data_IF_780671041815
#
_entry.id   IF_780671041815
#
_cell.length_a   1.000
_cell.length_b   1.000
_cell.length_c   1.000
_cell.angle_alpha   90.00
_cell.angle_beta   90.00
_cell.angle_gamma   90.00
#
_symmetry.space_group_name_H-M   'P 1'
#
loop_
_entity.id
_entity.type
_entity.pdbx_description
1 polymer ?
#
# COMPACT_ATOMS: atom_id res chain seq x y z
N UNK A 1 -19.92 -15.02 -85.30
CA UNK A 1 -20.65 -13.95 -83.89
C UNK A 1 -20.51 -14.33 -82.59
N UNK A 2 -19.22 -13.61 -82.33
CA UNK A 2 -19.02 -14.04 -80.45
C UNK A 2 -18.97 -13.16 -79.77
N UNK A 3 -20.08 -13.41 -78.93
CA UNK A 3 -20.33 -12.22 -77.91
C UNK A 3 -19.09 -12.09 -77.06
N UNK A 4 -18.07 -11.00 -76.93
CA UNK A 4 -17.29 -11.00 -75.54
C UNK A 4 -17.71 -10.37 -74.29
N UNK A 5 -18.34 -11.16 -73.17
CA UNK A 5 -18.92 -10.81 -72.03
C UNK A 5 -17.53 -10.46 -71.15
N UNK A 6 -17.26 -9.13 -71.08
CA UNK A 6 -16.41 -8.49 -69.93
C UNK A 6 -17.20 -8.45 -68.32
N UNK A 7 -16.43 -9.44 -67.77
CA UNK A 7 -16.50 -10.10 -66.08
C UNK A 7 -15.78 -8.39 -65.58
N UNK A 8 -16.18 -7.49 -64.93
CA UNK A 8 -15.62 -6.66 -64.24
C UNK A 8 -15.59 -6.74 -63.02
N UNK A 9 -14.60 -7.28 -62.45
CA UNK A 9 -14.40 -8.09 -61.24
C UNK A 9 -13.91 -6.96 -60.39
N UNK A 10 -15.17 -6.51 -59.58
CA UNK A 10 -14.97 -5.35 -58.74
C UNK A 10 -13.88 -5.59 -57.14
N UNK A 11 -12.88 -5.04 -57.26
CA UNK A 11 -12.37 -5.26 -56.02
C UNK A 11 -12.49 -4.36 -54.69
N UNK A 12 -12.95 -5.09 -54.16
CA UNK A 12 -13.79 -4.12 -52.96
C UNK A 12 -12.61 -4.16 -51.86
N UNK A 13 -11.69 -3.37 -52.08
CA UNK A 13 -10.67 -3.13 -51.04
C UNK A 13 -11.34 -2.17 -49.55
N UNK A 14 -11.45 -3.67 -48.78
CA UNK A 14 -12.08 -3.45 -47.58
C UNK A 14 -10.48 -2.77 -46.48
N UNK A 15 -10.88 -1.56 -46.39
CA UNK A 15 -9.66 -0.89 -45.54
C UNK A 15 -9.92 -1.23 -44.23
N UNK A 16 -9.00 -1.99 -43.57
CA UNK A 16 -9.42 -2.44 -42.01
C UNK A 16 -8.83 -1.55 -41.70
N UNK A 17 -9.98 -0.90 -40.72
CA UNK A 17 -9.76 0.36 -39.51
C UNK A 17 -8.98 -0.59 -38.33
N UNK A 18 -7.45 -0.65 -38.03
CA UNK A 18 -7.18 -0.80 -36.69
C UNK A 18 -7.76 0.18 -35.53
N UNK A 19 -8.71 -0.67 -35.41
CA UNK A 19 -9.24 0.37 -33.93
C UNK A 19 -8.12 -0.30 -33.06
N UNK A 20 -7.03 1.18 -32.94
CA UNK A 20 -6.27 1.14 -31.64
C UNK A 20 -6.94 0.51 -30.09
N UNK A 21 -7.06 -0.70 -29.75
CA UNK A 21 -7.51 -0.75 -28.18
C UNK A 21 -7.11 0.12 -27.36
N UNK A 22 -6.85 0.93 -26.88
CA UNK A 22 -6.05 1.46 -25.64
C UNK A 22 -6.89 0.84 -24.37
N UNK A 23 -6.30 0.39 -23.73
CA UNK A 23 -6.30 -0.34 -22.46
C UNK A 23 -5.32 0.29 -21.50
N UNK A 24 -6.97 1.09 -20.59
CA UNK A 24 -6.31 1.54 -19.48
C UNK A 24 -5.18 0.37 -18.50
N UNK A 25 -4.30 0.94 -18.08
CA UNK A 25 -3.67 0.07 -17.87
C UNK A 25 -2.68 0.73 -15.85
N UNK A 26 -3.28 0.04 -15.20
CA UNK A 26 -3.37 0.37 -13.67
C UNK A 26 -1.59 0.19 -13.11
N UNK A 27 -0.65 1.14 -13.00
CA UNK A 27 0.84 0.58 -12.23
C UNK A 27 0.21 -0.61 -10.74
N UNK A 28 1.63 -0.25 -9.82
CA UNK A 28 1.65 -1.08 -8.66
C UNK A 28 1.09 -0.08 -8.26
N UNK A 29 0.73 -0.55 -6.85
CA UNK A 29 0.40 -0.02 -5.88
C UNK A 29 1.51 0.77 -4.28
N UNK A 30 1.09 1.52 -4.49
CA UNK A 30 2.00 1.96 -3.36
C UNK A 30 1.27 2.65 -1.73
N UNK A 31 2.06 1.92 -0.76
CA UNK A 31 1.33 1.92 0.45
C UNK A 31 2.24 3.36 1.36
N UNK A 32 1.41 4.32 1.90
CA UNK A 32 2.04 5.09 2.44
C UNK A 32 1.75 5.58 3.89
N UNK A 33 0.31 4.39 4.44
CA UNK A 33 0.46 4.17 5.71
C UNK A 33 1.43 3.11 6.38
N UNK A 34 1.50 3.15 7.67
CA UNK A 34 1.86 2.29 8.30
C UNK A 34 1.06 0.89 8.74
N UNK A 35 1.48 -0.19 9.19
CA UNK A 35 0.27 -0.85 10.12
C UNK A 35 -0.03 -0.63 11.27
N UNK A 36 -1.37 -0.43 11.38
CA UNK A 36 -2.06 0.23 12.38
C UNK A 36 -2.63 1.51 12.71
N UNK A 37 -2.36 1.89 10.92
CA UNK A 37 -2.88 3.65 10.78
C UNK A 37 -4.03 3.23 9.86
N UNK A 38 -5.05 4.35 9.58
CA UNK A 38 -5.93 4.02 8.95
C UNK A 38 -5.08 4.11 7.33
N UNK A 39 -5.69 3.43 6.38
CA UNK A 39 -5.24 2.53 5.07
C UNK A 39 -5.15 4.07 4.06
N UNK A 40 -3.43 4.26 3.86
CA UNK A 40 -3.56 5.03 2.59
C UNK A 40 -2.71 4.51 1.27
N UNK A 41 -3.24 4.33 0.58
CA UNK A 41 -2.11 4.04 -0.62
C UNK A 41 -2.37 4.33 -1.69
N UNK A 42 -1.75 4.72 -3.09
CA UNK A 42 -1.60 4.96 -4.08
C UNK A 42 -1.21 4.20 -5.43
N UNK A 43 -2.18 3.91 -6.70
CA UNK A 43 -2.00 3.64 -7.89
C UNK A 43 -1.95 4.10 -8.91
N UNK A 44 -0.59 4.38 -9.55
CA UNK A 44 -0.52 5.09 -10.84
C UNK A 44 -1.03 4.39 -11.80
N UNK A 45 -1.92 5.59 -12.95
CA UNK A 45 -2.77 4.90 -13.86
C UNK A 45 -1.28 5.19 -15.34
N UNK A 46 -1.24 4.31 -15.93
CA UNK A 46 0.29 4.59 -17.00
C UNK A 46 -0.33 4.72 -18.37
N UNK A 47 -1.53 4.35 -18.62
CA UNK A 47 -2.22 4.33 -20.67
C UNK A 47 -3.70 4.67 -19.63
N UNK A 48 -3.99 6.24 -19.88
CA UNK A 48 -5.42 6.07 -20.43
C UNK A 48 -5.70 7.55 -20.99
N UNK A 49 -6.62 7.94 -21.89
CA UNK A 49 -6.83 8.91 -22.70
C UNK A 49 -8.00 9.90 -21.55
N UNK A 50 -7.74 11.43 -22.06
CA UNK A 50 -8.46 12.25 -21.10
C UNK A 50 -10.26 11.87 -21.52
N UNK A 51 -10.63 11.14 -22.44
CA UNK A 51 -11.79 10.37 -22.40
C UNK A 51 -12.09 9.61 -21.04
N UNK A 52 -10.90 8.48 -21.57
CA UNK A 52 -11.26 7.45 -20.40
C UNK A 52 -11.06 7.52 -18.70
N UNK A 53 -9.93 8.88 -19.15
CA UNK A 53 -10.27 9.18 -17.04
C UNK A 53 -11.29 10.26 -16.77
N UNK A 54 -11.65 11.06 -17.92
CA UNK A 54 -12.87 11.72 -17.74
C UNK A 54 -14.11 10.88 -16.87
N UNK A 55 -13.94 9.37 -17.39
CA UNK A 55 -15.24 9.02 -17.39
C UNK A 55 -14.79 7.54 -16.05
N UNK A 56 -13.80 7.46 -15.67
CA UNK A 56 -12.92 6.83 -15.07
C UNK A 56 -13.72 6.25 -13.63
N UNK A 57 -14.75 5.62 -13.66
CA UNK A 57 -15.26 4.95 -11.97
C UNK A 57 -14.27 3.93 -11.34
N UNK A 58 -13.63 4.25 -10.21
CA UNK A 58 -13.06 2.89 -9.32
C UNK A 58 -13.72 3.13 -8.12
N UNK A 59 -14.03 1.58 -7.61
CA UNK A 59 -14.11 0.81 -6.58
C UNK A 59 -13.55 -0.25 -5.80
N UNK A 60 -14.15 -0.55 -5.03
CA UNK A 60 -13.30 -2.02 -4.00
C UNK A 60 -14.35 -3.02 -4.86
N UNK A 61 -13.94 -3.99 -4.83
CA UNK A 61 -14.88 -5.01 -5.66
C UNK A 61 -15.30 -5.32 -4.29
N UNK A 62 -17.00 -6.08 -4.82
CA UNK A 62 -17.76 -7.05 -3.22
C UNK A 62 -17.05 -8.31 -2.97
N UNK A 63 -17.73 -8.30 -1.71
CA UNK A 63 -17.00 -9.76 -1.14
C UNK A 63 -17.06 -11.01 -1.84
N UNK A 64 -17.85 -11.10 -2.90
CA UNK A 64 -17.99 -12.37 -3.90
C UNK A 64 -17.09 -12.37 -4.76
N UNK A 65 -16.77 -11.00 -5.17
CA UNK A 65 -15.71 -11.21 -6.42
C UNK A 65 -14.21 -11.47 -5.63
N UNK A 66 -14.24 -11.14 -4.44
CA UNK A 66 -12.95 -11.49 -3.57
C UNK A 66 -13.12 -13.02 -3.60
N UNK A 67 -14.23 -13.88 -3.25
CA UNK A 67 -13.85 -15.36 -2.77
C UNK A 67 -14.53 -16.11 -4.27
N UNK A 68 -14.64 -15.55 -5.76
CA UNK A 68 -14.02 -16.01 -6.85
C UNK A 68 -12.53 -16.13 -7.17
N UNK A 69 -11.95 -15.08 -6.61
CA UNK A 69 -10.56 -15.02 -7.01
C UNK A 69 -9.69 -16.01 -5.73
N UNK A 70 -10.78 -16.52 -5.02
CA UNK A 70 -9.60 -16.87 -3.97
C UNK A 70 -8.94 -15.92 -2.89
N UNK A 71 -9.46 -14.65 -2.69
CA UNK A 71 -8.79 -13.94 -2.15
C UNK A 71 -9.44 -13.16 -0.71
N UNK A 72 -8.98 -13.37 0.25
CA UNK A 72 -9.67 -13.02 1.42
C UNK A 72 -10.15 -11.60 1.57
N UNK A 73 -11.47 -11.68 1.73
CA UNK A 73 -12.33 -10.52 1.82
C UNK A 73 -12.30 -10.30 3.59
N UNK A 74 -11.71 -8.73 3.91
CA UNK A 74 -12.32 -8.47 5.28
C UNK A 74 -13.30 -7.56 5.45
N UNK A 75 -13.96 -7.09 6.39
CA UNK A 75 -14.90 -6.19 6.64
C UNK A 75 -14.11 -4.89 6.63
N UNK A 76 -12.52 -4.74 6.83
CA UNK A 76 -12.23 -3.22 7.13
C UNK A 76 -11.78 -2.90 5.08
N UNK A 77 -11.58 -3.64 4.33
CA UNK A 77 -11.44 -3.56 3.55
C UNK A 77 -12.79 -3.08 2.65
N UNK A 78 -13.79 -3.81 3.00
CA UNK A 78 -15.00 -3.08 2.38
C UNK A 78 -15.63 -1.68 2.63
N UNK A 79 -14.73 -1.01 3.83
CA UNK A 79 -14.66 0.42 4.17
C UNK A 79 -14.08 1.01 3.23
N UNK A 80 -13.19 0.36 2.75
CA UNK A 80 -11.85 1.26 1.60
C UNK A 80 -12.83 1.98 0.61
N UNK A 81 -12.30 3.39 0.36
CA UNK A 81 -12.90 4.22 -0.52
C UNK A 81 -11.43 4.41 -2.05
N UNK A 82 -12.18 3.90 -2.91
CA UNK A 82 -11.00 4.36 -4.64
C UNK A 82 -11.48 5.63 -5.42
N UNK A 83 -10.88 6.73 -5.28
CA UNK A 83 -10.83 7.39 -5.73
C UNK A 83 -9.88 8.49 -7.00
N UNK A 84 -10.38 8.35 -7.80
CA UNK A 84 -9.21 8.94 -9.22
C UNK A 84 -8.75 10.29 -9.18
N UNK A 85 -7.84 10.60 -8.85
CA UNK A 85 -7.19 11.92 -8.95
C UNK A 85 -5.92 12.43 -9.81
N UNK A 86 -5.51 13.38 -9.92
CA UNK A 86 -4.76 14.52 -10.46
C UNK A 86 -3.70 14.69 -9.39
N UNK A 87 -2.27 14.10 -9.61
CA UNK A 87 -1.40 14.77 -8.61
C UNK A 87 -0.69 16.34 -9.01
N UNK A 88 -0.12 16.78 -8.37
CA UNK A 88 0.43 18.70 -8.63
C UNK A 88 1.31 17.94 -9.83
N UNK A 89 2.15 17.27 -9.74
CA UNK A 89 2.72 16.64 -10.92
C UNK A 89 2.20 16.41 -12.40
N UNK A 90 0.60 16.39 -12.31
CA UNK A 90 -0.25 16.20 -13.70
C UNK A 90 0.01 14.35 -13.87
N UNK A 91 0.62 13.73 -12.89
CA UNK A 91 0.46 12.02 -13.09
C UNK A 91 -1.45 11.83 -12.55
N UNK A 92 -2.03 10.98 -13.23
CA UNK A 92 -3.14 10.10 -13.29
C UNK A 92 -2.60 9.31 -11.84
N UNK A 93 -3.50 9.07 -10.81
CA UNK A 93 -3.48 8.21 -9.72
C UNK A 93 -4.99 7.87 -9.55
N UNK A 94 -5.07 6.75 -8.45
CA UNK A 94 -6.33 6.18 -7.69
C UNK A 94 -5.49 6.35 -6.54
N UNK A 95 -5.93 7.13 -5.45
CA UNK A 95 -5.99 7.45 -3.90
C UNK A 95 -6.72 5.77 -3.64
N UNK A 96 -6.66 5.46 -2.46
CA UNK A 96 -6.96 4.25 -1.94
C UNK A 96 -7.17 5.00 -0.46
N UNK A 97 -8.62 5.10 0.38
CA UNK A 97 -8.29 5.29 1.93
C UNK A 97 -9.51 5.02 2.38
N UNK A 98 -9.46 4.95 3.78
CA UNK A 98 -10.25 4.39 4.69
C UNK A 98 -9.74 4.49 6.09
N UNK A 99 -11.15 4.92 6.95
CA UNK A 99 -10.69 5.17 8.81
C UNK A 99 -10.25 3.43 8.98
N UNK A 100 -10.57 2.47 8.70
CA UNK A 100 -9.91 1.16 9.22
C UNK A 100 -8.35 1.02 9.23
N UNK A 101 -7.82 0.68 10.86
CA UNK A 101 -6.26 -0.32 10.27
C UNK A 101 -6.00 -1.32 10.55
N UNK A 102 -5.37 -1.74 9.94
CA UNK A 102 -5.15 -3.07 9.50
C UNK A 102 -4.38 -3.45 10.38
N UNK A 103 -4.18 -5.01 10.71
CA UNK A 103 -3.07 -5.17 11.79
C UNK A 103 -2.47 -6.23 11.17
N UNK A 104 -2.89 -6.68 9.80
CA UNK A 104 -1.95 -7.83 9.02
C UNK A 104 -0.95 -6.77 8.27
N UNK A 105 0.22 -8.03 8.37
CA UNK A 105 1.22 -7.54 7.48
C UNK A 105 0.91 -7.36 5.74
N UNK A 106 0.02 -8.20 5.20
CA UNK A 106 -0.85 -8.13 4.32
C UNK A 106 -2.15 -7.97 4.07
N UNK A 107 -2.56 -7.39 2.93
CA UNK A 107 -3.97 -6.93 2.95
C UNK A 107 -4.20 -7.49 1.39
N UNK A 108 -5.04 -7.88 0.68
CA UNK A 108 -5.68 -8.54 -0.65
C UNK A 108 -6.39 -7.34 -0.96
N UNK A 109 -6.40 -6.73 -1.53
CA UNK A 109 -7.25 -5.68 -2.73
C UNK A 109 -7.64 -5.45 -3.94
N UNK A 110 -8.66 -5.86 -4.40
CA UNK A 110 -9.33 -5.90 -5.95
C UNK A 110 -9.99 -4.58 -5.82
N UNK A 111 -9.80 -4.12 -6.54
CA UNK A 111 -9.88 -3.00 -7.56
C UNK A 111 -10.72 -3.28 -8.94
N UNK A 112 -12.11 -2.90 -8.94
CA UNK A 112 -13.03 -2.43 -9.98
C UNK A 112 -12.80 -0.86 -10.92
N UNK A 113 -12.28 -1.05 -11.98
CA UNK A 113 -12.06 0.07 -12.55
C UNK A 113 -12.90 0.06 -14.30
N UNK A 114 -13.77 0.95 -14.23
CA UNK A 114 -14.74 1.17 -15.09
C UNK A 114 -14.67 2.30 -16.07
N UNK A 115 -14.74 2.68 -17.42
CA UNK A 115 -14.94 3.55 -18.40
C UNK A 115 -15.89 2.96 -19.35
N UNK A 116 -15.98 4.33 -20.03
CA UNK A 116 -17.04 3.71 -21.38
C UNK A 116 -16.11 2.28 -22.51
N UNK A 117 -15.19 2.25 -21.91
CA UNK A 117 -14.34 1.48 -22.96
C UNK A 117 -14.32 -0.14 -22.46
N UNK A 118 -14.97 -0.44 -21.37
CA UNK A 118 -14.58 -1.25 -20.67
C UNK A 118 -15.04 -1.42 -19.40
N UNK A 119 -14.77 -2.58 -18.04
CA UNK A 119 -14.40 -2.75 -17.13
C UNK A 119 -13.70 -3.84 -16.79
N UNK A 120 -12.69 -3.13 -16.21
CA UNK A 120 -11.56 -4.37 -15.59
C UNK A 120 -11.39 -4.60 -14.12
N UNK A 121 -11.02 -5.66 -13.57
CA UNK A 121 -10.39 -5.87 -12.09
C UNK A 121 -9.17 -6.31 -12.10
N UNK A 122 -8.50 -5.87 -10.87
CA UNK A 122 -7.17 -6.11 -10.60
C UNK A 122 -7.24 -6.33 -8.98
N UNK A 123 -6.21 -7.24 -8.68
CA UNK A 123 -5.98 -7.46 -7.63
C UNK A 123 -4.44 -7.33 -7.44
N UNK A 124 -4.41 -6.65 -6.00
CA UNK A 124 -3.47 -6.17 -5.21
C UNK A 124 -3.32 -6.58 -3.64
N UNK A 125 -1.83 -7.24 -3.72
CA UNK A 125 -1.64 -7.43 -2.06
C UNK A 125 -0.70 -6.57 -1.38
N UNK A 126 -1.44 -5.59 -0.77
CA UNK A 126 -0.59 -4.38 0.13
C UNK A 126 0.04 -5.55 0.98
N UNK A 127 1.59 -4.56 1.12
CA UNK A 127 2.41 -4.98 2.17
C UNK A 127 2.58 -3.79 3.25
N UNK A 128 1.96 -3.53 4.36
CA UNK A 128 1.86 -2.97 5.36
C UNK A 128 3.36 -2.99 6.19
N UNK A 129 3.98 -1.76 6.04
CA UNK A 129 5.30 -1.81 6.83
C UNK A 129 4.90 -1.57 8.25
N UNK A 130 5.65 -2.05 9.75
CA UNK A 130 5.64 -1.47 10.99
C UNK A 130 6.39 -0.33 10.65
N UNK A 131 5.54 0.86 11.47
CA UNK A 131 6.14 2.30 12.02
C UNK A 131 7.60 2.24 12.53
N UNK A 132 8.62 2.87 12.32
CA UNK A 132 9.84 2.84 12.77
C UNK A 132 9.61 3.22 14.28
N UNK A 133 9.75 2.41 15.33
CA UNK A 133 9.88 2.79 16.43
C UNK A 133 10.29 4.32 16.61
N UNK A 134 9.62 5.13 16.66
CA UNK A 134 10.12 6.32 17.08
C UNK A 134 11.13 5.85 18.57
N UNK A 135 12.47 5.73 18.44
CA UNK A 135 13.51 5.47 19.40
C UNK A 135 12.49 6.38 20.97
N UNK A 136 12.22 6.02 21.79
CA UNK A 136 11.87 6.75 22.79
C UNK A 136 12.27 7.97 22.88
N UNK A 137 11.74 9.05 22.97
CA UNK A 137 12.27 10.39 23.07
C UNK A 137 12.90 9.85 24.79
N UNK A 138 14.19 10.40 25.17
CA UNK A 138 14.28 10.05 26.67
C UNK A 138 14.27 11.01 27.22
N UNK A 139 13.21 10.35 28.31
CA UNK A 139 11.96 10.70 28.93
C UNK A 139 13.23 11.85 29.99
N UNK A 140 13.71 12.87 29.26
CA UNK A 140 13.70 14.38 30.02
C UNK A 140 13.25 13.96 31.47
N UNK A 141 13.95 13.51 32.47
CA UNK A 141 14.03 13.20 34.14
C UNK A 141 13.47 14.48 34.33
N UNK A 142 12.15 15.46 34.11
CA UNK A 142 12.04 16.50 35.11
C UNK A 142 12.72 16.69 36.16
N UNK A 143 14.05 17.41 36.90
CA UNK A 143 13.92 17.40 37.64
C UNK A 143 13.41 17.69 38.86
N UNK A 144 12.63 16.92 39.44
CA UNK A 144 12.19 17.13 40.57
C UNK A 144 12.97 18.02 41.21
N UNK A 145 13.85 18.91 41.51
CA UNK A 145 14.36 19.71 42.68
C UNK A 145 13.53 19.77 43.81
N UNK A 146 13.45 19.24 44.56
CA UNK A 146 13.67 19.65 46.08
C UNK A 146 12.83 18.59 46.95
N UNK A 147 13.32 18.08 48.29
CA UNK A 147 12.92 17.64 49.69
C UNK A 147 13.36 15.78 49.25
N UNK A 148 14.27 15.58 50.31
CA UNK A 148 14.31 15.00 51.07
C UNK A 148 15.78 14.25 51.53
N UNK A 149 16.13 14.55 52.67
CA UNK A 149 17.27 13.47 53.36
C UNK A 149 18.17 12.60 53.00
N UNK A 150 19.35 12.71 52.48
CA UNK A 150 20.31 11.33 52.48
C UNK A 150 19.85 10.12 53.22
N UNK A 151 19.04 9.06 52.66
CA UNK A 151 19.22 7.43 52.94
C UNK A 151 20.66 7.69 52.23
N UNK A 152 21.47 6.87 53.25
CA UNK A 152 22.63 6.34 52.49
C UNK A 152 22.80 4.78 52.30
N UNK A 153 21.58 4.79 50.99
CA UNK A 153 22.34 3.22 50.26
C UNK A 153 23.71 3.43 49.84
N UNK A 154 24.48 2.26 50.47
CA UNK A 154 25.74 1.45 50.36
C UNK A 154 25.97 1.44 48.23
N UNK A 155 26.92 2.03 47.40
CA UNK A 155 27.38 2.20 46.46
C UNK A 155 27.21 0.97 45.52
N UNK A 156 25.65 0.65 44.99
CA UNK A 156 25.89 -0.41 44.06
C UNK A 156 26.34 -0.44 42.49
N UNK A 157 27.40 0.13 42.58
CA UNK A 157 27.86 0.37 41.36
C UNK A 157 29.50 -0.02 41.63
N UNK A 158 30.04 -0.91 40.98
CA UNK A 158 31.33 -1.51 40.94
C UNK A 158 32.08 -1.26 39.73
N UNK A 159 33.21 -0.70 39.66
CA UNK A 159 33.76 -0.04 38.65
C UNK A 159 34.48 -1.34 38.55
N UNK A 160 34.41 -2.27 36.90
CA UNK A 160 35.27 -3.37 36.52
C UNK A 160 36.92 -3.24 36.38
N UNK A 161 37.75 -3.61 36.88
CA UNK A 161 38.77 -4.00 36.56
C UNK A 161 39.64 -4.28 35.49
N UNK A 162 40.59 -4.01 34.28
CA UNK A 162 40.93 -4.90 33.86
C UNK A 162 41.76 -6.34 33.88
N UNK A 163 41.05 -7.34 33.96
CA UNK A 163 41.08 -8.81 34.49
C UNK A 163 40.32 -9.52 35.09
N UNK A 164 38.94 -8.98 35.83
CA UNK A 164 38.25 -9.06 36.63
C UNK A 164 37.12 -9.96 35.44
N UNK A 165 36.62 -11.40 35.99
CA UNK A 165 35.68 -12.16 35.52
C UNK A 165 34.45 -11.33 36.14
N UNK A 166 33.32 -11.72 35.35
CA UNK A 166 31.37 -11.66 35.66
C UNK A 166 31.24 -12.69 36.49
N UNK A 167 32.21 -13.65 36.90
CA UNK A 167 31.95 -14.93 37.75
C UNK A 167 32.78 -14.51 39.32
N UNK A 168 33.84 -13.51 39.27
CA UNK A 168 34.70 -13.16 40.42
C UNK A 168 33.53 -12.24 40.96
N UNK A 169 32.71 -11.06 39.99
CA UNK A 169 32.25 -9.63 40.52
C UNK A 169 31.06 -10.71 41.41
N UNK A 170 30.86 -11.64 40.85
CA UNK A 170 29.08 -11.94 41.40
C UNK A 170 29.09 -12.84 42.35
N UNK A 171 30.41 -13.79 42.96
CA UNK A 171 30.58 -14.26 44.29
C UNK A 171 30.97 -13.22 45.56
N UNK A 172 31.35 -12.15 44.73
CA UNK A 172 31.81 -11.25 46.32
C UNK A 172 30.36 -10.28 46.40
N UNK A 173 29.51 -10.53 45.49
CA UNK A 173 28.25 -10.05 45.98
C UNK A 173 27.37 -10.70 46.93
N UNK A 174 27.46 -12.10 46.55
CA UNK A 174 26.57 -13.47 47.23
C UNK A 174 27.79 -13.29 48.63
N UNK A 175 28.52 -12.82 49.36
CA UNK A 175 29.08 -13.10 50.27
C UNK A 175 28.94 -12.58 51.51
N UNK A 176 28.64 -10.99 51.03
CA UNK A 176 28.13 -9.77 51.86
C UNK A 176 26.52 -9.71 52.27
#
# INVERSE_FOLDING_TARGET
>A
MRQVRHFLAGFVSALGVCVSAHALTLAGIEVQSFKGEPLRAEIGVVSATAEEWGQLSVKIAPAERFAQLGLVYSAAVGQLQAEPYESRDGAQRIRISGPQSFSDNFVDLLIEAQTASGKWVKAFTLMLKTAPHKADTPVQLATVAAMNKPATLPPTEHVVQKGESASQIIRQWLTE
#
